data_IF_780720869671
#
_entry.id   IF_780720869671
#
_cell.length_a   1.000
_cell.length_b   1.000
_cell.length_c   1.000
_cell.angle_alpha   90.00
_cell.angle_beta   90.00
_cell.angle_gamma   90.00
#
_symmetry.space_group_name_H-M   'P 1'
#
loop_
_entity.id
_entity.type
_entity.pdbx_description
1 polymer ?
#
# COMPACT_ATOMS: atom_id res chain seq x y z
N UNK A 1 -5.02 -13.99 2.44
CA UNK A 1 -5.01 -12.50 2.75
C UNK A 1 -5.01 -11.90 2.05
N UNK A 2 -6.04 -10.83 1.75
CA UNK A 2 -6.08 -9.85 0.58
C UNK A 2 -5.77 -8.45 1.32
N UNK A 3 -4.86 -7.61 1.00
CA UNK A 3 -5.00 -6.34 1.33
C UNK A 3 -5.97 -5.63 1.68
N UNK A 4 -7.25 -5.63 0.86
CA UNK A 4 -8.38 -5.48 0.93
C UNK A 4 -9.41 -5.73 2.41
N UNK A 5 -8.86 -6.87 2.43
CA UNK A 5 -9.32 -7.42 4.16
C UNK A 5 -8.47 -7.29 5.62
N UNK A 6 -7.44 -6.90 4.93
CA UNK A 6 -6.33 -6.03 6.26
C UNK A 6 -6.82 -4.60 6.32
N UNK A 7 -7.41 -4.34 5.47
CA UNK A 7 -7.36 -2.24 5.30
C UNK A 7 -9.30 -2.46 6.07
N UNK A 8 -9.85 -3.34 5.75
CA UNK A 8 -11.04 -3.33 5.97
C UNK A 8 -11.12 -3.65 7.44
N UNK A 9 -10.35 -4.81 8.37
CA UNK A 9 -10.25 -5.01 9.64
C UNK A 9 -9.73 -4.25 10.83
N UNK A 10 -8.90 -2.50 9.50
CA UNK A 10 -8.33 -1.33 10.44
C UNK A 10 -7.17 -1.78 10.68
N UNK A 11 -6.31 -3.06 9.94
CA UNK A 11 -4.85 -3.59 10.14
C UNK A 11 -3.99 -2.65 9.12
N UNK A 12 -3.14 -1.92 10.01
CA UNK A 12 -2.34 -1.05 9.29
C UNK A 12 -0.99 -2.25 8.61
N UNK A 13 -1.08 -2.15 7.42
CA UNK A 13 0.20 -3.40 7.16
C UNK A 13 1.16 -2.49 6.87
N UNK A 14 2.86 -3.21 7.12
CA UNK A 14 3.79 -3.15 6.67
C UNK A 14 3.82 -2.09 5.26
N UNK A 15 3.37 -2.78 4.06
CA UNK A 15 3.28 -1.98 2.71
C UNK A 15 2.56 -0.38 3.10
N UNK A 16 1.66 -0.24 3.80
CA UNK A 16 0.92 0.76 4.06
C UNK A 16 1.69 1.66 4.61
N UNK A 17 2.62 1.59 6.01
CA UNK A 17 3.61 2.55 6.01
C UNK A 17 4.78 2.73 5.34
N UNK A 18 5.49 1.82 4.43
CA UNK A 18 6.33 2.29 3.85
C UNK A 18 5.57 3.22 2.81
N UNK A 19 4.52 2.98 2.09
CA UNK A 19 3.77 3.89 0.98
C UNK A 19 3.25 5.71 1.73
N UNK A 20 3.56 5.43 3.28
CA UNK A 20 2.81 6.51 3.92
C UNK A 20 4.45 7.43 4.25
N UNK A 21 5.49 7.03 4.53
CA UNK A 21 6.59 7.51 4.28
C UNK A 21 7.27 7.94 3.74
N UNK A 22 6.74 7.07 2.42
CA UNK A 22 7.48 7.52 1.13
C UNK A 22 6.39 9.03 0.39
N UNK A 23 5.09 8.76 0.29
CA UNK A 23 4.14 9.91 -0.09
C UNK A 23 4.13 10.84 0.90
N UNK A 24 4.52 10.62 1.86
CA UNK A 24 4.81 12.40 3.24
C UNK A 24 3.59 12.14 4.17
N UNK A 25 2.77 10.58 4.23
CA UNK A 25 1.34 11.16 4.47
C UNK A 25 1.33 9.98 5.72
N UNK A 26 0.00 10.02 6.35
CA UNK A 26 -0.16 9.14 7.73
C UNK A 26 -0.78 8.03 7.40
N UNK A 27 -0.15 6.65 7.95
CA UNK A 27 -0.35 5.26 7.73
C UNK A 27 -1.91 5.12 8.07
N UNK A 28 -2.26 5.74 8.55
CA UNK A 28 -4.17 5.80 8.53
C UNK A 28 -4.70 6.06 7.49
N UNK A 29 -4.13 7.20 7.04
CA UNK A 29 -4.91 8.08 5.56
C UNK A 29 -4.62 6.85 4.46
N UNK A 30 -3.58 6.15 4.16
CA UNK A 30 -3.43 5.34 3.10
C UNK A 30 -4.12 3.92 3.43
N UNK A 31 -4.38 3.75 4.79
CA UNK A 31 -5.45 2.55 4.81
C UNK A 31 -6.64 2.90 4.52
N UNK A 32 -7.23 4.10 5.09
CA UNK A 32 -8.64 4.71 5.02
C UNK A 32 -8.46 4.65 3.12
N UNK A 33 -7.69 5.39 2.33
CA UNK A 33 -8.14 5.19 1.04
C UNK A 33 -7.83 4.00 0.10
N UNK A 34 -6.99 2.78 1.07
CA UNK A 34 -7.54 1.56 0.27
C UNK A 34 -8.61 0.86 0.99
N UNK A 35 -9.02 1.52 1.85
CA UNK A 35 -10.44 0.48 2.35
C UNK A 35 -11.78 1.49 1.75
N UNK A 36 -11.45 2.62 1.31
CA UNK A 36 -12.53 2.78 0.36
C UNK A 36 -12.40 2.45 -1.19
N UNK A 37 -11.53 2.06 -1.37
CA UNK A 37 -10.86 1.83 -2.68
C UNK A 37 -10.41 2.55 -3.83
N UNK A 38 -9.86 3.88 -2.87
CA UNK A 38 -9.82 4.89 -4.00
C UNK A 38 -7.63 4.65 -4.46
N UNK A 39 -7.14 4.18 -3.57
CA UNK A 39 -5.87 3.83 -3.55
C UNK A 39 -5.04 1.94 -3.88
N UNK A 40 -4.70 1.68 -4.84
CA UNK A 40 -4.40 0.39 -4.50
C UNK A 40 -2.34 0.90 -4.16
N UNK A 41 -2.39 -0.51 -3.34
CA UNK A 41 -0.77 0.03 -3.08
C UNK A 41 -0.19 -0.89 -4.09
N UNK A 42 0.68 -0.47 -5.04
CA UNK A 42 1.21 -1.59 -5.65
C UNK A 42 2.23 -2.24 -5.05
N UNK A 43 2.45 -3.63 -4.48
CA UNK A 43 3.30 -4.41 -3.85
C UNK A 43 4.23 -4.48 -4.52
N UNK A 44 4.29 -3.79 -5.76
CA UNK A 44 5.62 -4.94 -6.55
C UNK A 44 7.07 -3.37 -6.47
N UNK A 45 7.80 -3.82 -5.50
CA UNK A 45 9.05 -3.30 -5.07
C UNK A 45 10.12 -4.00 -6.07
N UNK A 46 9.83 -5.01 -7.05
CA UNK A 46 10.37 -5.13 -8.27
C UNK A 46 9.94 -4.99 -9.72
N UNK A 47 9.73 -3.29 -9.98
CA UNK A 47 9.92 -3.37 -11.31
C UNK A 47 10.43 -1.56 -11.60
N UNK A 48 11.73 -1.91 -10.80
CA UNK A 48 12.77 -0.83 -11.47
C UNK A 48 14.22 -1.04 -11.20
N UNK A 49 14.46 -2.19 -12.07
CA UNK A 49 15.67 -2.72 -13.05
C UNK A 49 15.52 -3.86 -13.20
N UNK A 50 15.89 -3.88 -14.95
CA UNK A 50 16.77 -5.25 -15.62
C UNK A 50 15.52 -6.18 -15.78
N UNK A 51 15.73 -6.34 -17.15
CA UNK A 51 16.54 -6.38 -18.56
C UNK A 51 16.20 -6.72 -19.82
N UNK A 52 16.92 -6.18 -20.58
CA UNK A 52 15.90 -6.37 -22.28
C UNK A 52 15.83 -8.54 -22.57
N UNK A 53 14.88 -8.54 -23.60
CA UNK A 53 14.21 -9.52 -24.17
C UNK A 53 13.51 -9.19 -25.37
#
# INVERSE_FOLDING_TARGET
MTQLESAREGVITAEMIRVAIRENVTPEFVRDCVARGSVVIPANVRHLAGGGG
#
